data_IF_102627426284
#
_entry.id   IF_102627426284
#
_cell.length_a   1.000
_cell.length_b   1.000
_cell.length_c   1.000
_cell.angle_alpha   90.00
_cell.angle_beta   90.00
_cell.angle_gamma   90.00
#
_symmetry.space_group_name_H-M   'P 1'
#
loop_
_entity.id
_entity.type
_entity.pdbx_description
1 polymer ?
#
# COMPACT_ATOMS: atom_id res chain seq x y z
N UNK A 1 4.06 30.02 14.47
CA UNK A 1 3.61 30.00 12.63
C UNK A 1 4.57 30.68 12.40
N UNK A 2 5.71 29.54 11.28
CA UNK A 2 6.72 29.89 10.32
C UNK A 2 5.67 30.14 9.25
N UNK A 3 6.23 31.45 8.59
CA UNK A 3 5.32 31.90 7.33
C UNK A 3 6.18 31.30 6.48
N UNK A 4 5.56 30.73 5.52
CA UNK A 4 6.48 29.95 4.10
C UNK A 4 6.90 31.62 3.50
N UNK A 5 7.60 32.40 3.15
CA UNK A 5 8.25 33.42 3.06
C UNK A 5 8.79 32.67 1.31
N UNK A 6 8.04 32.62 0.45
CA UNK A 6 8.62 33.25 -1.31
C UNK A 6 9.30 33.93 -1.24
N UNK A 7 10.79 34.11 -0.90
CA UNK A 7 11.90 35.18 -1.70
C UNK A 7 12.48 33.93 -1.89
N UNK A 8 12.61 33.44 -3.18
CA UNK A 8 13.68 32.91 -4.10
C UNK A 8 13.25 32.87 -4.97
N UNK A 9 14.04 33.70 -5.96
CA UNK A 9 14.06 33.38 -7.73
C UNK A 9 14.82 32.06 -7.56
N UNK A 10 14.44 31.42 -9.30
CA UNK A 10 14.27 30.75 -9.47
C UNK A 10 15.54 29.57 -9.31
N UNK A 11 16.95 30.36 -9.10
CA UNK A 11 18.20 30.01 -8.58
C UNK A 11 18.57 29.65 -7.36
N UNK A 12 17.90 30.27 -6.54
CA UNK A 12 18.30 30.47 -4.78
C UNK A 12 17.27 29.22 -4.32
N UNK A 13 16.14 28.83 -4.80
CA UNK A 13 15.05 28.10 -4.33
C UNK A 13 15.61 26.51 -4.76
N UNK A 14 16.60 26.08 -5.87
CA UNK A 14 16.89 25.32 -6.16
C UNK A 14 18.42 24.69 -5.92
N UNK A 15 19.35 25.81 -5.57
CA UNK A 15 20.48 25.76 -4.98
C UNK A 15 20.28 25.09 -3.17
N UNK A 16 18.97 25.47 -2.29
CA UNK A 16 18.67 25.69 -1.18
C UNK A 16 17.63 23.97 -1.03
N UNK A 17 17.30 23.24 -1.82
CA UNK A 17 16.72 22.01 -2.34
C UNK A 17 17.84 20.86 -2.59
N UNK A 18 18.77 21.27 -2.98
CA UNK A 18 19.81 20.58 -3.51
C UNK A 18 21.03 20.48 -2.23
N UNK A 19 21.21 21.62 -1.58
CA UNK A 19 21.87 21.36 -0.25
C UNK A 19 20.62 21.00 0.54
N UNK A 20 19.41 21.00 0.94
CA UNK A 20 19.01 20.23 1.85
C UNK A 20 18.76 18.53 1.66
N UNK A 21 18.71 18.46 0.48
CA UNK A 21 19.00 16.82 -0.05
C UNK A 21 20.31 16.49 0.28
N UNK A 22 21.34 16.95 0.21
CA UNK A 22 22.94 17.02 0.16
C UNK A 22 22.52 16.65 1.94
N UNK A 23 22.26 17.37 2.63
CA UNK A 23 22.21 17.34 4.13
C UNK A 23 21.39 16.58 4.98
N UNK A 24 20.38 15.46 3.79
CA UNK A 24 19.26 14.66 4.24
C UNK A 24 18.38 14.99 4.85
N UNK A 25 17.78 16.28 4.64
CA UNK A 25 16.44 17.64 5.31
C UNK A 25 15.47 16.12 4.70
N UNK A 26 14.95 16.81 5.51
CA UNK A 26 13.26 16.28 5.16
C UNK A 26 12.69 17.18 4.12
N UNK A 27 11.82 16.74 3.24
CA UNK A 27 11.27 17.07 1.90
C UNK A 27 10.07 17.61 1.83
N UNK A 28 9.10 18.31 1.83
CA UNK A 28 8.00 18.70 1.55
C UNK A 28 7.81 18.40 0.26
N UNK A 29 6.56 17.39 -0.03
CA UNK A 29 5.97 17.52 -1.68
C UNK A 29 4.53 17.05 -1.95
N UNK A 30 3.75 17.31 -2.96
CA UNK A 30 2.56 17.06 -2.65
C UNK A 30 2.18 16.00 -4.17
N UNK A 31 1.84 15.00 -3.61
CA UNK A 31 1.33 14.39 -4.64
C UNK A 31 -0.10 14.78 -5.61
N UNK A 32 0.39 14.73 -6.88
CA UNK A 32 -0.54 14.67 -8.00
C UNK A 32 -1.01 14.05 -8.96
N UNK A 33 -0.01 13.03 -9.35
CA UNK A 33 -0.60 11.68 -9.90
C UNK A 33 0.10 10.24 -9.22
N UNK A 34 -0.65 9.54 -9.42
CA UNK A 34 -0.49 7.75 -8.62
C UNK A 34 -0.70 6.73 -9.53
N UNK A 35 0.60 5.75 -9.36
CA UNK A 35 0.52 4.67 -10.03
C UNK A 35 0.87 3.50 -9.02
N UNK A 36 0.29 2.29 -8.91
CA UNK A 36 0.45 1.07 -8.97
C UNK A 36 0.97 -0.35 -9.41
N UNK A 37 2.28 -0.84 -8.92
CA UNK A 37 2.44 -1.99 -9.57
C UNK A 37 3.36 -2.77 -8.63
N UNK A 38 3.45 -3.82 -9.48
CA UNK A 38 4.66 -5.15 -8.41
C UNK A 38 5.91 -4.40 -8.70
N UNK A 39 7.29 -4.09 -7.78
CA UNK A 39 8.59 -4.18 -8.11
C UNK A 39 8.70 -5.61 -7.91
N UNK A 40 9.87 -6.22 -8.78
CA UNK A 40 10.91 -7.67 -8.48
C UNK A 40 11.82 -7.74 -7.71
N UNK A 41 12.13 -7.98 -7.09
CA UNK A 41 13.62 -7.52 -6.02
C UNK A 41 13.77 -9.69 -6.08
N UNK A 42 14.66 -9.86 -6.56
CA UNK A 42 15.35 -11.36 -6.31
C UNK A 42 13.75 -12.66 -6.99
N UNK A 43 13.52 -11.98 -7.98
CA UNK A 43 12.16 -12.40 -8.55
C UNK A 43 10.60 -12.99 -7.64
N UNK A 44 11.30 -12.14 -6.71
CA UNK A 44 10.05 -11.68 -5.42
C UNK A 44 8.78 -10.30 -5.63
N UNK A 45 7.58 -10.75 -6.00
CA UNK A 45 7.27 -9.23 -6.07
C UNK A 45 6.88 -8.55 -5.16
N UNK A 46 6.64 -7.21 -5.35
CA UNK A 46 6.71 -6.27 -4.17
C UNK A 46 5.56 -5.52 -4.54
N UNK A 47 4.27 -5.19 -3.97
CA UNK A 47 3.48 -4.07 -3.86
C UNK A 47 4.22 -2.98 -4.36
N UNK A 48 4.05 -1.91 -4.67
CA UNK A 48 4.62 -0.31 -4.74
C UNK A 48 3.92 0.32 -5.15
N UNK A 49 3.57 1.79 -4.33
CA UNK A 49 2.78 3.01 -5.02
C UNK A 49 3.69 3.83 -5.00
N UNK A 50 3.62 4.71 -6.38
CA UNK A 50 4.25 5.69 -6.44
C UNK A 50 3.52 6.96 -6.61
N UNK A 51 3.93 8.35 -6.14
CA UNK A 51 3.48 9.47 -6.40
C UNK A 51 4.28 10.24 -6.72
N UNK A 52 3.84 10.82 -8.11
CA UNK A 52 4.33 11.83 -8.53
C UNK A 52 3.96 13.02 -8.06
N UNK A 53 4.73 14.17 -8.32
CA UNK A 53 4.64 15.30 -7.67
C UNK A 53 5.91 16.50 -8.59
N UNK A 54 5.65 17.67 -7.72
CA UNK A 54 6.47 18.76 -8.10
C UNK A 54 6.90 19.11 -6.70
N UNK A 55 8.51 19.46 -6.36
CA UNK A 55 8.77 20.17 -5.33
C UNK A 55 9.13 21.64 -5.68
N UNK A 56 8.75 22.11 -4.32
CA UNK A 56 8.81 23.76 -3.84
C UNK A 56 9.23 24.30 -4.88
N UNK A 57 10.38 24.21 -6.25
CA UNK A 57 11.24 24.73 -7.07
C UNK A 57 10.44 24.23 -8.30
N UNK A 58 9.51 23.75 -8.33
CA UNK A 58 8.71 23.25 -9.58
C UNK A 58 9.54 21.73 -10.29
N UNK A 59 10.61 21.47 -9.78
CA UNK A 59 11.20 20.33 -10.25
C UNK A 59 10.23 18.95 -10.36
N UNK A 60 10.53 18.20 -11.09
CA UNK A 60 9.62 17.15 -10.78
C UNK A 60 10.33 15.61 -10.60
N UNK A 61 9.21 15.27 -9.24
CA UNK A 61 9.55 14.09 -8.33
C UNK A 61 8.90 12.73 -8.46
N UNK A 62 9.63 11.67 -8.37
CA UNK A 62 8.52 10.10 -7.80
C UNK A 62 9.05 9.71 -6.47
N UNK A 63 7.78 9.23 -5.95
CA UNK A 63 8.34 8.81 -4.78
C UNK A 63 7.40 7.72 -4.31
N UNK A 64 8.20 7.05 -4.17
CA UNK A 64 8.49 5.13 -4.00
C UNK A 64 7.61 4.88 -2.83
N UNK A 65 6.66 4.58 -2.16
CA UNK A 65 6.23 4.34 -0.89
C UNK A 65 6.83 2.05 -1.09
N UNK A 66 7.29 1.47 -0.31
CA UNK A 66 7.44 -0.03 -0.14
C UNK A 66 6.99 -0.64 1.04
N UNK A 67 7.22 -1.50 1.18
CA UNK A 67 6.86 -2.40 2.61
C UNK A 67 5.12 -2.70 2.55
N UNK A 68 4.62 -2.36 1.64
CA UNK A 68 3.06 -2.35 1.41
C UNK A 68 2.97 -3.80 1.47
N UNK A 69 1.86 -3.86 2.53
CA UNK A 69 1.20 -5.44 2.61
C UNK A 69 0.21 -5.53 1.69
N UNK A 70 0.07 -6.74 0.73
CA UNK A 70 -1.39 -6.94 -0.10
C UNK A 70 -2.17 -7.80 0.71
N UNK A 71 -3.12 -7.37 1.21
CA UNK A 71 -4.21 -8.30 2.37
C UNK A 71 -5.32 -7.54 1.96
N UNK A 72 -6.42 -8.51 2.27
CA UNK A 72 -8.26 -8.48 2.63
C UNK A 72 -8.17 -8.96 4.26
N UNK A 73 -9.29 -8.83 4.59
CA UNK A 73 -10.02 -9.31 6.18
C UNK A 73 -11.37 -9.65 6.02
N UNK A 74 -11.24 -11.25 6.71
CA UNK A 74 -12.29 -12.11 6.82
C UNK A 74 -12.61 -11.84 7.86
N UNK A 75 -13.67 -11.31 8.71
CA UNK A 75 -14.21 -11.64 10.20
C UNK A 75 -14.62 -13.05 10.56
N UNK A 76 -13.95 -13.37 11.75
CA UNK A 76 -14.39 -14.58 12.50
C UNK A 76 -16.19 -14.99 12.77
N UNK A 77 -16.39 -15.81 12.26
CA UNK A 77 -17.76 -16.26 12.73
C UNK A 77 -18.09 -16.22 14.35
N UNK A 78 -18.90 -15.21 15.00
CA UNK A 78 -19.61 -15.56 16.52
C UNK A 78 -19.53 -16.86 16.94
N UNK A 79 -18.33 -17.18 18.07
CA UNK A 79 -18.37 -18.09 18.58
C UNK A 79 -17.60 -19.25 17.89
N UNK A 80 -17.31 -19.20 16.69
CA UNK A 80 -15.87 -19.81 16.06
C UNK A 80 -14.74 -20.00 16.70
N UNK A 81 -14.09 -21.04 16.66
CA UNK A 81 -12.76 -21.14 16.94
C UNK A 81 -11.53 -20.16 15.92
N UNK A 82 -11.08 -19.46 15.92
CA UNK A 82 -10.33 -18.59 15.10
C UNK A 82 -9.23 -19.47 14.04
N UNK A 83 -8.65 -21.01 14.63
CA UNK A 83 -7.35 -21.61 13.91
C UNK A 83 -8.48 -22.98 13.11
N UNK A 84 -9.67 -23.10 13.82
CA UNK A 84 -10.61 -23.74 12.68
C UNK A 84 -11.52 -22.96 11.81
N UNK A 85 -11.96 -21.83 11.64
CA UNK A 85 -12.18 -20.97 10.78
C UNK A 85 -11.19 -20.57 9.96
N UNK A 86 -9.57 -20.49 10.18
CA UNK A 86 -8.21 -20.05 9.43
C UNK A 86 -8.43 -20.88 8.16
N UNK A 87 -8.29 -22.58 9.05
CA UNK A 87 -8.53 -23.60 8.27
C UNK A 87 -9.46 -24.14 7.05
N UNK A 88 -10.49 -23.32 7.44
CA UNK A 88 -12.24 -23.26 6.53
C UNK A 88 -11.46 -22.78 5.42
N UNK A 89 -11.43 -21.60 5.81
CA UNK A 89 -11.03 -20.01 4.68
C UNK A 89 -9.83 -20.86 3.76
N UNK A 90 -8.45 -21.12 4.56
CA UNK A 90 -7.88 -21.58 3.47
C UNK A 90 -8.01 -22.99 2.87
N UNK A 91 -8.76 -23.97 2.96
CA UNK A 91 -9.54 -24.99 2.01
C UNK A 91 -10.70 -24.42 1.18
N UNK A 92 -11.09 -23.14 1.59
CA UNK A 92 -12.08 -22.50 0.45
C UNK A 92 -11.15 -21.68 -0.66
N UNK A 93 -10.29 -21.53 0.12
CA UNK A 93 -9.15 -20.43 -1.11
C UNK A 93 -8.32 -21.36 -2.17
N UNK A 94 -7.98 -22.84 -1.11
CA UNK A 94 -7.21 -23.61 -2.20
C UNK A 94 -7.40 -24.70 -3.47
N UNK A 95 -9.48 -24.73 -2.84
CA UNK A 95 -10.33 -25.33 -3.86
C UNK A 95 -10.67 -24.45 -4.97
N UNK A 96 -10.85 -23.17 -4.52
CA UNK A 96 -11.76 -22.42 -5.49
C UNK A 96 -11.29 -22.11 -6.86
N UNK A 97 -11.63 -21.49 -7.68
CA UNK A 97 -11.34 -20.84 -8.45
C UNK A 97 -12.38 -19.33 -8.84
N UNK A 98 -11.43 -18.62 -9.08
CA UNK A 98 -11.89 -17.43 -9.81
C UNK A 98 -13.23 -17.46 -10.46
N UNK A 99 -13.82 -16.47 -10.92
CA UNK A 99 -14.40 -16.17 -12.65
C UNK A 99 -13.82 -16.61 -13.98
N UNK A 100 -12.44 -16.41 -13.88
CA UNK A 100 -11.87 -16.60 -14.89
C UNK A 100 -10.64 -17.72 -15.07
N UNK A 101 -11.04 -18.68 -14.25
CA UNK A 101 -10.33 -20.38 -13.48
C UNK A 101 -8.91 -19.93 -13.06
N UNK A 102 -8.69 -18.36 -12.13
CA UNK A 102 -7.57 -18.20 -11.72
C UNK A 102 -7.77 -18.56 -10.43
N UNK A 103 -6.51 -19.18 -9.52
CA UNK A 103 -5.75 -20.15 -8.83
C UNK A 103 -4.91 -19.30 -7.77
N UNK A 104 -5.25 -19.49 -6.34
CA UNK A 104 -4.10 -18.84 -5.67
C UNK A 104 -3.13 -20.01 -5.60
N UNK A 105 -1.47 -19.08 -5.05
CA UNK A 105 -0.79 -19.59 -4.65
C UNK A 105 -0.94 -20.14 -3.60
N UNK A 106 -1.11 -20.99 -3.07
CA UNK A 106 -0.71 -21.56 -1.36
C UNK A 106 0.88 -21.53 -0.97
N UNK A 107 1.79 -21.33 -1.48
CA UNK A 107 2.93 -21.62 -1.02
C UNK A 107 3.48 -20.06 -0.70
N UNK A 108 2.52 -19.41 -1.38
CA UNK A 108 3.02 -17.86 -0.95
C UNK A 108 1.70 -16.59 0.17
N UNK A 109 0.63 -17.80 0.31
CA UNK A 109 -0.69 -17.30 1.15
C UNK A 109 -0.31 -17.30 2.06
N UNK A 110 -0.03 -16.24 3.41
CA UNK A 110 0.06 -15.76 4.14
C UNK A 110 -1.46 -15.43 5.03
N UNK A 111 -1.36 -15.99 6.43
CA UNK A 111 -2.56 -15.31 7.33
C UNK A 111 -2.44 -14.78 8.67
N UNK A 112 -2.91 -13.77 9.13
CA UNK A 112 -2.58 -13.06 10.33
C UNK A 112 -3.84 -12.98 11.13
N UNK A 113 -3.95 -12.79 12.52
CA UNK A 113 -5.18 -12.78 13.26
C UNK A 113 -5.04 -11.63 13.92
N UNK A 114 -6.46 -10.50 13.48
CA UNK A 114 -6.14 -9.68 14.03
C UNK A 114 -7.30 -9.14 14.67
N UNK A 115 -7.66 -7.63 15.48
CA UNK A 115 -8.42 -7.71 16.16
C UNK A 115 -9.23 -5.82 15.36
N UNK A 116 -10.60 -6.04 14.99
CA UNK A 116 -10.92 -4.71 14.34
C UNK A 116 -12.13 -4.58 14.62
N UNK A 117 -12.90 -3.31 14.24
CA UNK A 117 -14.74 -2.82 14.75
C UNK A 117 -15.01 -3.43 13.34
N UNK A 118 -15.74 -4.06 13.43
CA UNK A 118 -16.81 -4.09 11.93
C UNK A 118 -17.46 -3.32 11.66
N UNK A 119 -17.30 -3.31 10.32
CA UNK A 119 -17.72 -2.18 9.72
C UNK A 119 -19.53 -1.70 9.68
N UNK A 120 -20.17 -3.03 9.68
CA UNK A 120 -21.53 -3.16 9.45
C UNK A 120 -22.19 -3.55 11.18
N UNK A 121 -22.98 -3.11 11.18
CA UNK A 121 -23.55 -2.99 12.85
C UNK A 121 -22.77 -1.82 13.73
N UNK A 122 -23.55 -1.96 14.67
CA UNK A 122 -22.43 -1.24 16.20
C UNK A 122 -22.03 -2.47 17.16
N UNK A 123 -20.80 -2.02 16.90
CA UNK A 123 -20.00 -3.31 18.35
C UNK A 123 -19.07 -2.10 19.25
N UNK A 124 -19.49 -2.77 20.90
CA UNK A 124 -18.67 -1.56 21.77
C UNK A 124 -17.22 -2.51 21.70
N UNK A 125 -16.83 -3.30 21.14
CA UNK A 125 -15.95 -4.50 21.27
C UNK A 125 -15.55 -5.00 19.46
N UNK A 126 -14.26 -4.79 19.43
CA UNK A 126 -13.60 -5.26 18.82
C UNK A 126 -13.52 -6.56 17.99
N UNK A 127 -14.20 -7.25 16.79
CA UNK A 127 -13.92 -8.85 16.60
C UNK A 127 -13.15 -9.06 16.25
N UNK A 128 -12.69 -10.48 16.10
CA UNK A 128 -12.18 -11.16 15.62
C UNK A 128 -11.96 -11.35 14.09
N UNK A 129 -10.80 -11.24 13.49
CA UNK A 129 -10.65 -11.15 11.56
C UNK A 129 -9.28 -12.15 11.55
N UNK A 130 -9.66 -12.85 10.19
CA UNK A 130 -8.63 -13.82 9.73
C UNK A 130 -7.86 -12.53 8.65
N UNK A 131 -6.52 -12.15 8.64
CA UNK A 131 -6.16 -10.99 7.46
C UNK A 131 -5.47 -12.18 6.41
N UNK A 132 -6.03 -12.07 5.20
CA UNK A 132 -5.38 -13.19 4.19
C UNK A 132 -4.50 -11.93 3.43
N UNK A 133 -3.10 -12.40 3.55
CA UNK A 133 -2.24 -11.77 2.84
C UNK A 133 -1.80 -12.63 1.58
N UNK A 134 -1.10 -12.10 0.38
CA UNK A 134 -1.01 -12.26 -0.85
C UNK A 134 0.38 -11.65 -1.46
N UNK A 135 1.20 -12.05 -2.06
CA UNK A 135 2.05 -11.55 -2.91
C UNK A 135 1.86 -10.63 -3.88
N UNK A 136 0.69 -10.42 -4.66
CA UNK A 136 0.51 -9.45 -5.20
C UNK A 136 -0.89 -9.03 -5.39
N UNK A 137 -1.20 -7.29 -5.95
CA UNK A 137 -2.75 -7.38 -6.30
C UNK A 137 -3.52 -8.30 -6.94
N UNK A 138 -2.60 -9.04 -7.92
CA UNK A 138 -3.49 -9.89 -8.91
C UNK A 138 -4.31 -11.23 -8.05
N UNK A 139 -3.29 -11.76 -7.02
CA UNK A 139 -3.03 -12.71 -6.18
C UNK A 139 -4.52 -12.82 -5.07
N UNK A 140 -4.18 -11.23 -4.39
CA UNK A 140 -5.68 -10.95 -3.93
C UNK A 140 -6.70 -10.46 -4.56
N UNK A 141 -6.59 -10.12 -5.68
CA UNK A 141 -8.50 -10.08 -6.19
C UNK A 141 -8.91 -11.37 -6.69
N UNK A 142 -8.04 -12.79 -6.92
CA UNK A 142 -8.41 -14.06 -7.25
C UNK A 142 -8.81 -14.25 -6.11
N UNK A 143 -7.96 -14.41 -4.83
CA UNK A 143 -8.56 -15.35 -3.64
C UNK A 143 -9.76 -14.47 -3.07
N UNK A 144 -9.79 -13.03 -3.43
CA UNK A 144 -11.16 -12.09 -2.51
C UNK A 144 -12.14 -12.37 -3.76
N UNK A 145 -12.04 -12.69 -5.21
CA UNK A 145 -13.38 -13.02 -5.65
C UNK A 145 -13.97 -14.51 -5.68
N UNK A 146 -12.95 -15.34 -5.56
CA UNK A 146 -12.75 -17.08 -4.40
C UNK A 146 -14.06 -17.10 -3.49
N UNK A 147 -13.89 -16.15 -2.47
CA UNK A 147 -14.62 -15.77 -1.10
C UNK A 147 -15.67 -15.56 -2.13
N UNK A 148 -16.13 -14.36 -2.41
CA UNK A 148 -17.32 -13.56 -2.96
C UNK A 148 -18.21 -14.60 -3.73
N UNK A 149 -17.55 -15.56 -4.07
CA UNK A 149 -17.81 -17.01 -5.29
C UNK A 149 -18.36 -18.16 -4.38
N UNK A 150 -17.83 -18.24 -3.33
CA UNK A 150 -18.37 -19.04 -2.44
C UNK A 150 -19.29 -18.52 -1.43
N UNK A 151 -19.63 -17.30 -1.31
CA UNK A 151 -20.80 -16.69 -0.79
C UNK A 151 -22.12 -16.40 -1.76
N UNK A 152 -22.02 -15.94 -2.99
CA UNK A 152 -23.14 -16.49 -3.83
C UNK A 152 -23.44 -17.65 -3.86
N UNK A 153 -22.74 -18.55 -3.85
CA UNK A 153 -23.11 -20.06 -4.11
C UNK A 153 -24.03 -20.83 -2.70
N UNK A 154 -23.78 -20.05 -1.59
CA UNK A 154 -24.56 -20.58 -0.83
C UNK A 154 -26.20 -20.06 -0.78
N UNK A 155 -27.13 -21.30 -0.74
CA UNK A 155 -28.23 -20.92 -0.69
C UNK A 155 -28.49 -21.07 1.00
N UNK A 156 -30.28 -20.78 0.88
CA UNK A 156 -31.07 -20.72 2.19
C UNK A 156 -30.92 -22.35 2.34
N UNK A 157 -31.23 -23.24 1.88
CA UNK A 157 -30.92 -24.57 1.78
C UNK A 157 -29.51 -24.96 2.98
N UNK A 158 -28.50 -24.32 2.33
CA UNK A 158 -27.14 -24.61 3.12
C UNK A 158 -27.12 -24.23 4.50
N UNK A 159 -27.63 -25.35 5.53
CA UNK A 159 -28.18 -24.95 7.04
C UNK A 159 -26.69 -24.82 7.40
N UNK A 160 -25.43 -25.57 6.68
CA UNK A 160 -24.20 -25.42 7.84
C UNK A 160 -22.96 -24.88 6.93
N UNK A 161 -23.65 -23.46 6.06
CA UNK A 161 -22.45 -22.78 5.87
C UNK A 161 -23.14 -21.54 5.80
N UNK A 162 -22.14 -20.82 6.50
CA UNK A 162 -22.54 -19.24 6.41
C UNK A 162 -22.09 -17.94 5.55
N UNK A 163 -22.44 -17.39 5.26
CA UNK A 163 -21.85 -16.43 4.54
C UNK A 163 -20.67 -15.68 5.83
N UNK A 164 -19.55 -15.32 4.81
CA UNK A 164 -18.19 -15.09 5.27
C UNK A 164 -18.24 -13.68 4.84
N UNK A 165 -17.94 -12.51 6.17
CA UNK A 165 -18.17 -11.17 5.79
C UNK A 165 -16.72 -10.61 5.82
N UNK A 166 -16.60 -10.21 4.60
CA UNK A 166 -15.11 -9.48 4.01
C UNK A 166 -15.13 -8.24 4.62
N UNK A 167 -13.95 -7.36 4.62
CA UNK A 167 -13.51 -6.47 5.02
C UNK A 167 -11.80 -6.00 4.55
N UNK A 168 -11.73 -4.62 4.46
CA UNK A 168 -10.17 -4.23 3.73
C UNK A 168 -10.23 -4.96 2.47
N UNK A 169 -11.40 -4.46 1.68
CA UNK A 169 -11.79 -5.83 0.37
C UNK A 169 -12.29 -4.74 -0.77
N UNK A 170 -11.61 -3.54 -0.72
CA UNK A 170 -11.22 -2.80 -2.09
C UNK A 170 -11.15 -3.54 -3.47
N UNK A 171 -12.29 -3.89 -4.12
CA UNK A 171 -12.30 -4.46 -5.88
C UNK A 171 -11.87 -3.57 -6.81
N UNK A 172 -11.98 -2.28 -6.52
CA UNK A 172 -11.37 -1.26 -7.60
C UNK A 172 -9.66 -1.49 -7.51
N UNK A 173 -8.89 0.14 -7.13
CA UNK A 173 -7.25 0.50 -7.40
C UNK A 173 -7.03 -0.24 -6.04
N UNK A 174 -6.16 -0.56 -5.65
CA UNK A 174 -5.62 -1.32 -4.50
C UNK A 174 -4.98 0.15 -3.72
N UNK A 175 -4.30 1.22 -4.01
CA UNK A 175 -3.83 2.27 -3.97
C UNK A 175 -4.48 2.59 -2.73
N UNK A 176 -5.96 3.03 -3.19
CA UNK A 176 -6.87 3.49 -2.11
C UNK A 176 -6.37 3.13 -0.39
N UNK A 177 -7.33 1.63 -0.59
CA UNK A 177 -6.84 1.05 0.24
C UNK A 177 -5.43 1.48 1.08
N UNK A 178 -4.58 1.65 0.49
CA UNK A 178 -3.28 1.44 1.13
C UNK A 178 -3.19 2.74 1.59
N UNK A 179 -3.22 4.13 0.66
CA UNK A 179 -3.70 4.98 1.27
C UNK A 179 -4.47 5.56 2.40
N UNK A 180 -5.22 4.77 3.11
CA UNK A 180 -6.22 4.89 3.89
C UNK A 180 -5.81 3.62 5.14
N UNK A 181 -4.85 2.79 4.80
CA UNK A 181 -4.37 2.02 6.11
C UNK A 181 -2.78 2.38 6.00
N UNK A 182 -2.76 3.12 5.63
CA UNK A 182 -0.98 3.64 5.95
C UNK A 182 -1.04 5.25 5.96
N UNK A 183 -2.28 5.90 6.24
CA UNK A 183 -2.74 7.39 6.03
C UNK A 183 -1.38 8.04 4.86
N UNK A 184 -1.26 7.72 4.35
CA UNK A 184 -0.61 8.53 3.02
C UNK A 184 -1.70 9.17 2.48
N UNK A 185 -1.44 10.88 2.51
CA UNK A 185 -2.38 12.07 1.84
C UNK A 185 -2.09 11.41 0.22
N UNK A 186 -3.02 11.74 -0.31
CA UNK A 186 -2.79 11.85 -2.04
C UNK A 186 -3.22 12.98 -2.51
N UNK A 187 -3.51 13.66 -1.91
CA UNK A 187 -3.67 15.43 -2.52
C UNK A 187 -3.30 16.63 -1.31
N UNK A 188 -2.48 16.67 -0.52
CA UNK A 188 -2.21 16.93 0.82
C UNK A 188 -0.80 17.30 0.60
N UNK A 189 0.30 18.15 0.89
CA UNK A 189 1.56 18.35 1.12
C UNK A 189 1.79 17.14 2.48
N UNK A 190 3.08 16.17 1.68
CA UNK A 190 3.40 15.43 2.54
C UNK A 190 4.73 16.01 3.07
N UNK A 191 5.17 15.43 4.41
CA UNK A 191 6.85 15.76 4.48
C UNK A 191 7.49 13.94 4.55
N UNK A 192 8.68 14.16 3.56
CA UNK A 192 9.45 12.96 3.47
C UNK A 192 10.70 13.19 4.52
N UNK A 193 10.95 12.02 5.60
CA UNK A 193 12.03 11.57 6.32
C UNK A 193 12.40 10.38 6.01
N UNK A 194 13.38 10.69 6.52
CA UNK A 194 14.06 9.35 6.29
C UNK A 194 14.30 8.48 5.12
N UNK A 195 14.19 9.57 4.10
CA UNK A 195 14.15 8.64 3.12
C UNK A 195 15.65 8.52 2.54
N UNK A 196 15.46 7.42 1.60
CA UNK A 196 16.52 6.64 0.43
C UNK A 196 16.48 7.97 -1.21
N UNK A 197 17.19 8.75 -1.30
CA UNK A 197 17.67 9.57 -2.51
C UNK A 197 18.61 9.00 -3.72
N UNK A 198 18.18 9.29 -5.19
CA UNK A 198 18.08 9.31 -6.34
C UNK A 198 18.13 10.33 -7.35
N UNK A 199 18.92 10.89 -7.75
CA UNK A 199 18.86 12.27 -8.88
C UNK A 199 19.10 11.07 -10.23
N UNK A 200 18.50 11.24 -10.93
CA UNK A 200 18.63 11.45 -12.39
C UNK A 200 19.32 12.00 -13.02
N UNK A 201 20.47 12.15 -13.16
CA UNK A 201 21.24 12.22 -14.15
C UNK A 201 22.06 11.32 -15.12
N UNK A 202 22.55 11.30 -15.64
CA UNK A 202 23.28 10.53 -16.32
C UNK A 202 24.99 10.57 -16.11
N UNK A 203 26.14 9.50 -15.47
CA UNK A 203 26.78 9.57 -14.90
C UNK A 203 27.76 9.68 -13.50
N UNK A 204 26.58 9.60 -12.37
CA UNK A 204 27.38 9.62 -11.26
C UNK A 204 26.92 8.59 -10.52
N UNK A 205 27.86 7.58 -10.30
CA UNK A 205 28.23 6.22 -9.78
C UNK A 205 27.85 5.82 -8.36
N UNK A 206 27.94 7.32 -7.66
CA UNK A 206 28.24 6.93 -6.00
C UNK A 206 27.11 6.50 -5.39
N UNK A 207 25.68 6.16 -5.98
CA UNK A 207 24.63 5.77 -4.80
C UNK A 207 23.86 5.17 -6.33
N UNK A 208 24.02 4.93 -7.43
CA UNK A 208 23.33 4.04 -8.02
C UNK A 208 22.63 3.03 -8.10
N UNK A 209 23.90 2.02 -6.97
CA UNK A 209 23.37 0.63 -6.85
C UNK A 209 22.92 0.10 -5.68
N UNK A 210 22.32 1.06 -4.50
CA UNK A 210 21.27 1.08 -3.74
C UNK A 210 19.66 0.74 -3.98
N UNK A 211 19.79 1.56 -5.38
CA UNK A 211 18.12 1.65 -5.63
C UNK A 211 17.28 0.84 -6.25
N UNK A 212 16.02 0.40 -5.78
CA UNK A 212 15.22 -0.97 -6.86
C UNK A 212 14.95 0.03 -8.59
N UNK A 213 15.41 -0.84 -9.29
CA UNK A 213 15.60 -0.40 -10.86
C UNK A 213 13.88 0.67 -11.05
N UNK A 214 12.73 0.17 -10.41
CA UNK A 214 11.49 1.02 -10.45
C UNK A 214 11.26 1.91 -9.76
N UNK A 215 11.86 2.43 -8.89
CA UNK A 215 11.99 3.61 -8.28
C UNK A 215 12.46 4.72 -9.38
N UNK A 216 13.00 5.08 -10.47
CA UNK A 216 13.21 5.92 -11.39
C UNK A 216 12.23 6.37 -12.17
N UNK A 217 12.12 7.57 -12.50
CA UNK A 217 11.17 7.42 -13.85
C UNK A 217 11.96 8.56 -14.86
N UNK A 218 11.97 7.95 -15.82
CA UNK A 218 12.56 9.02 -16.58
C UNK A 218 12.09 10.44 -16.61
N UNK A 219 10.83 10.40 -16.22
CA UNK A 219 10.04 12.02 -16.57
C UNK A 219 10.70 13.32 -15.16
N UNK A 220 11.23 11.97 -14.25
CA UNK A 220 11.73 13.23 -12.86
C UNK A 220 12.89 13.32 -12.75
N UNK A 221 13.29 14.47 -12.46
CA UNK A 221 14.66 14.39 -12.03
C UNK A 221 14.97 13.91 -10.50
N UNK A 222 14.26 13.69 -10.00
CA UNK A 222 14.15 13.35 -8.32
C UNK A 222 13.33 12.36 -7.94
N UNK A 223 14.22 10.93 -7.44
CA UNK A 223 13.68 10.08 -7.49
C UNK A 223 13.79 9.57 -5.37
N UNK A 224 12.74 9.59 -4.84
CA UNK A 224 12.91 9.06 -3.38
C UNK A 224 12.26 7.90 -3.13
N UNK A 225 12.66 7.30 -2.19
CA UNK A 225 12.24 5.24 -1.87
C UNK A 225 12.01 5.67 -0.51
N UNK A 226 11.10 5.10 0.07
CA UNK A 226 10.61 5.47 1.72
C UNK A 226 9.68 3.86 1.86
N UNK A 227 10.50 3.29 3.09
CA UNK A 227 9.27 2.47 3.38
C UNK A 227 8.28 2.62 4.56
N UNK A 228 6.96 2.27 3.79
CA UNK A 228 5.74 2.80 4.73
C UNK A 228 5.80 2.56 6.17
N UNK A 229 7.04 1.83 6.87
CA UNK A 229 7.24 1.44 8.61
C UNK A 229 7.97 2.72 8.55
N UNK A 230 8.38 3.72 8.24
CA UNK A 230 9.31 4.68 7.77
C UNK A 230 8.19 6.32 8.06
N UNK A 231 7.11 5.68 7.41
CA UNK A 231 6.16 7.15 7.04
C UNK A 231 5.90 7.74 8.53
N UNK A 232 5.59 8.80 8.28
CA UNK A 232 5.03 9.52 9.83
C UNK A 232 4.27 10.87 9.24
N UNK A 233 2.94 10.40 9.43
CA UNK A 233 2.12 11.86 8.60
C UNK A 233 2.62 12.54 9.68
N UNK A 234 2.47 14.47 9.48
CA UNK A 234 2.66 15.78 9.82
C UNK A 234 1.11 16.14 10.12
N UNK A 235 0.65 15.90 11.75
CA UNK A 235 -0.58 16.56 11.77
C UNK A 235 -0.75 17.98 11.46
N UNK A 236 -1.90 18.34 10.93
CA UNK A 236 -2.35 19.72 10.56
C UNK A 236 -1.98 20.58 11.76
N UNK A 237 -1.63 21.94 11.90
CA UNK A 237 -1.28 22.94 13.05
C UNK A 237 -2.52 23.14 13.67
N UNK A 238 -3.23 22.59 14.80
CA UNK A 238 -4.30 23.16 15.84
C UNK A 238 -4.68 24.53 15.01
#
# INVERSE_FOLDING_TARGET
CNVIIAENDDYGSTATINQDLIIGKDISFMPCNIEEYNEYINNTPYYVLQLYSYLVNGQKVVVTFSGIKVFFDIRVSDNQNIDIFETEIKNIIANGKDGEGGTVDMTELQTEHIKAFPIRGYYKEKKPYVRIITTTSKQRSIALNIILKYNSEITSSDIDKSKLETASDDLSAYYRKVAREYRIPLSRWILLTNYKYAKHRVSDSYNSHRMPYSARSPLCEHAFYLSVNNFCHVEDPA
#
